data_IF_422653437182
#
_entry.id   IF_422653437182
#
_cell.length_a   1.000
_cell.length_b   1.000
_cell.length_c   1.000
_cell.angle_alpha   90.00
_cell.angle_beta   90.00
_cell.angle_gamma   90.00
#
_symmetry.space_group_name_H-M   'P 1'
#
loop_
_entity.id
_entity.type
_entity.pdbx_description
1 polymer ?
#
# COMPACT_ATOMS: atom_id res chain seq x y z
N UNK A 1 -13.87 12.18 8.35
CA UNK A 1 -13.47 11.42 8.08
C UNK A 1 -13.08 10.30 9.39
N UNK A 2 -12.14 10.88 10.00
CA UNK A 2 -11.01 9.63 11.14
C UNK A 2 -11.70 9.19 12.31
N UNK A 3 -13.43 10.03 12.36
CA UNK A 3 -13.92 9.74 13.85
C UNK A 3 -15.49 9.37 13.89
N UNK A 4 -15.82 8.60 12.22
CA UNK A 4 -16.74 7.88 11.92
C UNK A 4 -16.68 6.15 12.79
N UNK A 5 -18.12 5.60 12.87
CA UNK A 5 -17.80 3.94 13.60
C UNK A 5 -17.57 3.50 12.85
N UNK A 6 -16.77 2.32 12.99
CA UNK A 6 -15.98 1.18 12.68
C UNK A 6 -17.35 0.47 11.46
N UNK A 7 -18.64 0.53 11.48
CA UNK A 7 -19.75 0.23 10.70
C UNK A 7 -19.89 0.95 9.65
N UNK A 8 -19.83 2.49 9.87
CA UNK A 8 -19.74 2.62 8.75
C UNK A 8 -18.44 2.92 7.58
N UNK A 9 -17.12 2.34 8.14
CA UNK A 9 -16.23 1.83 7.36
C UNK A 9 -16.60 0.95 6.16
N UNK A 10 -17.28 -0.12 6.78
CA UNK A 10 -17.71 -1.18 6.36
C UNK A 10 -18.67 -1.08 5.19
N UNK A 11 -19.63 -0.30 6.02
CA UNK A 11 -20.48 -0.10 4.76
C UNK A 11 -20.42 0.67 3.64
N UNK A 12 -19.16 1.99 3.74
CA UNK A 12 -18.63 2.41 2.52
C UNK A 12 -18.30 1.26 1.13
N UNK A 13 -17.63 -0.02 1.59
CA UNK A 13 -17.48 -1.08 0.87
C UNK A 13 -18.76 -1.23 -0.03
N UNK A 14 -20.10 -1.08 0.32
CA UNK A 14 -20.94 -1.24 -0.56
C UNK A 14 -21.12 -0.50 -2.01
N UNK A 15 -21.45 0.68 -1.70
CA UNK A 15 -21.09 1.54 -2.93
C UNK A 15 -19.77 1.35 -3.83
N UNK A 16 -18.53 0.95 -3.49
CA UNK A 16 -17.33 1.23 -4.22
C UNK A 16 -17.52 -0.01 -4.75
N UNK A 17 -17.77 -1.23 -3.81
CA UNK A 17 -17.60 -2.26 -4.88
C UNK A 17 -18.83 -2.49 -5.97
N UNK A 18 -19.85 -1.90 -6.07
CA UNK A 18 -20.42 -1.84 -6.80
C UNK A 18 -20.18 -1.20 -8.04
N UNK A 19 -19.28 0.43 -7.87
CA UNK A 19 -18.78 0.61 -8.90
C UNK A 19 -17.75 0.21 -9.42
N UNK A 20 -16.84 -0.24 -8.95
CA UNK A 20 -15.62 -1.08 -9.44
C UNK A 20 -16.05 -1.60 -9.93
N UNK A 21 -16.96 -2.93 -10.23
CA UNK A 21 -17.59 -3.90 -11.19
C UNK A 21 -18.49 -2.87 -12.25
N UNK A 22 -19.29 -2.12 -12.04
CA UNK A 22 -19.48 -1.70 -13.02
C UNK A 22 -18.52 -0.63 -14.18
N UNK A 23 -17.25 -0.33 -13.45
CA UNK A 23 -16.37 0.30 -14.29
C UNK A 23 -15.37 -0.80 -14.98
N UNK A 24 -15.83 -2.29 -14.86
CA UNK A 24 -15.63 -3.66 -15.42
C UNK A 24 -14.35 -4.19 -14.83
N UNK A 25 -13.84 -4.07 -13.50
CA UNK A 25 -12.92 -4.38 -13.21
C UNK A 25 -13.79 -5.44 -11.96
N UNK A 26 -13.43 -6.83 -12.36
CA UNK A 26 -13.93 -8.62 -11.97
C UNK A 26 -13.08 -8.82 -10.86
N UNK A 27 -11.90 -8.23 -10.31
CA UNK A 27 -10.93 -8.69 -9.44
C UNK A 27 -10.17 -7.60 -9.05
N UNK A 28 -10.11 -7.17 -7.85
CA UNK A 28 -8.88 -6.65 -7.35
C UNK A 28 -8.20 -6.79 -5.97
N UNK A 29 -7.13 -6.77 -5.84
CA UNK A 29 -6.22 -6.47 -4.90
C UNK A 29 -6.21 -5.29 -3.97
N UNK A 30 -6.59 -5.42 -2.83
CA UNK A 30 -6.86 -4.74 -1.55
C UNK A 30 -5.84 -4.58 -0.69
N UNK A 31 -4.99 -3.42 -0.75
CA UNK A 31 -3.54 -3.28 -0.57
C UNK A 31 -3.57 -2.86 1.20
N UNK A 32 -4.26 -2.85 2.01
CA UNK A 32 -4.81 -2.23 2.92
C UNK A 32 -6.10 -1.71 3.37
N UNK A 33 -6.85 -2.06 4.40
CA UNK A 33 -8.81 -2.29 5.17
C UNK A 33 -9.64 -3.02 4.92
N UNK A 34 -9.56 -3.78 3.93
CA UNK A 34 -10.35 -5.29 3.77
C UNK A 34 -9.44 -6.17 4.81
N UNK A 35 -10.67 -6.17 5.74
CA UNK A 35 -10.08 -7.60 6.26
C UNK A 35 -11.25 -8.91 6.01
N UNK A 36 -10.57 -10.09 6.74
CA UNK A 36 -11.30 -11.62 5.75
C UNK A 36 -13.12 -11.75 6.09
N UNK A 37 -13.38 -10.72 6.97
CA UNK A 37 -15.06 -10.76 7.05
C UNK A 37 -15.37 -10.05 5.61
N UNK A 38 -14.78 -8.73 5.25
CA UNK A 38 -15.38 -8.03 3.87
C UNK A 38 -14.91 -9.56 2.75
N UNK A 39 -14.06 -9.89 2.97
CA UNK A 39 -13.59 -10.86 1.29
C UNK A 39 -14.79 -11.83 1.84
N UNK A 40 -15.13 -12.63 3.01
CA UNK A 40 -16.24 -13.41 3.13
C UNK A 40 -17.23 -13.09 2.74
N UNK A 41 -17.92 -11.63 2.84
CA UNK A 41 -18.92 -11.54 3.01
C UNK A 41 -19.66 -10.83 1.37
N UNK A 42 -18.18 -10.59 0.20
CA UNK A 42 -18.01 -10.80 -0.76
C UNK A 42 -18.39 -11.92 -1.50
N UNK A 43 -17.03 -12.83 -0.93
CA UNK A 43 -17.32 -14.75 -1.73
C UNK A 43 -19.06 -14.98 -1.67
N UNK A 44 -20.09 -14.82 -0.57
CA UNK A 44 -20.82 -15.10 0.04
C UNK A 44 -22.30 -14.32 -0.97
N UNK A 45 -21.35 -13.14 -1.47
CA UNK A 45 -22.75 -12.48 -2.08
C UNK A 45 -23.71 -11.22 -1.24
N UNK A 46 -23.13 -11.12 0.06
CA UNK A 46 -23.64 -10.27 1.21
C UNK A 46 -22.77 -8.78 0.55
N UNK A 47 -22.23 -9.36 -0.24
CA UNK A 47 -21.49 -7.61 -0.73
C UNK A 47 -21.41 -7.80 -2.35
N UNK A 48 -22.07 -6.91 -2.53
CA UNK A 48 -21.69 -6.70 -4.30
C UNK A 48 -20.64 -5.97 -4.43
N UNK A 49 -19.64 -6.83 -5.78
CA UNK A 49 -18.59 -6.31 -5.52
C UNK A 49 -17.19 -7.40 -6.28
N UNK A 50 -16.36 -6.70 -7.03
CA UNK A 50 -15.12 -7.78 -7.42
C UNK A 50 -14.60 -8.72 -7.10
N UNK A 51 -13.90 -9.85 -7.02
CA UNK A 51 -13.06 -10.95 -5.96
C UNK A 51 -12.18 -10.11 -5.85
N UNK A 52 -12.02 -10.55 -4.35
CA UNK A 52 -10.84 -9.52 -3.63
C UNK A 52 -9.99 -10.30 -3.55
N UNK A 53 -8.63 -10.39 -3.82
CA UNK A 53 -7.42 -10.55 -2.94
C UNK A 53 -6.93 -9.46 -1.87
N UNK A 54 -7.06 -9.79 -0.46
CA UNK A 54 -6.49 -8.93 0.63
C UNK A 54 -5.15 -8.99 1.17
N UNK A 55 -4.71 -7.90 1.71
CA UNK A 55 -3.15 -7.76 2.25
C UNK A 55 -3.82 -7.36 4.36
N UNK A 56 -5.07 -7.25 4.22
CA UNK A 56 -5.39 -6.79 5.86
C UNK A 56 -5.02 -5.45 5.99
N UNK A 57 -3.60 -5.68 6.15
CA UNK A 57 -2.80 -4.32 6.85
C UNK A 57 -1.46 -4.08 6.15
N UNK A 58 -0.84 -3.24 5.58
CA UNK A 58 0.36 -2.97 4.91
C UNK A 58 1.48 -2.87 6.46
N UNK A 59 2.28 -3.51 6.10
CA UNK A 59 3.82 -3.22 6.99
C UNK A 59 4.43 -2.03 7.15
N UNK A 60 4.67 -0.88 8.00
CA UNK A 60 5.08 -0.20 7.92
C UNK A 60 5.92 0.16 9.16
N UNK A 61 6.99 1.08 8.66
CA UNK A 61 7.92 1.54 9.75
C UNK A 61 6.75 2.72 10.51
N UNK A 62 7.96 3.07 11.85
CA UNK A 62 7.49 3.79 12.83
C UNK A 62 7.49 5.02 12.19
N UNK A 63 6.93 6.20 12.00
CA UNK A 63 6.81 7.54 11.13
C UNK A 63 7.13 7.36 10.00
N UNK A 64 6.68 6.12 9.21
CA UNK A 64 6.74 6.31 7.95
C UNK A 64 5.51 5.94 7.11
N UNK A 65 5.30 5.97 5.40
CA UNK A 65 4.17 5.67 5.26
C UNK A 65 2.99 5.18 5.50
N UNK A 66 2.05 5.63 5.63
CA UNK A 66 0.83 4.79 6.74
C UNK A 66 0.61 4.46 8.02
N UNK A 67 2.02 5.45 8.54
CA UNK A 67 2.08 5.21 10.03
C UNK A 67 1.29 6.39 10.03
N UNK A 68 0.13 6.15 10.85
CA UNK A 68 -1.33 6.74 11.30
C UNK A 68 -1.42 7.25 12.80
N UNK A 69 -0.39 7.88 12.98
CA UNK A 69 0.05 8.27 14.50
C UNK A 69 0.46 9.82 14.44
N UNK A 70 -0.79 10.62 14.50
CA UNK A 70 -0.76 12.22 14.60
C UNK A 70 0.21 12.73 15.34
N UNK A 71 0.99 14.07 14.61
CA UNK A 71 1.68 14.88 16.10
C UNK A 71 0.95 15.68 17.01
N UNK A 72 -0.29 15.37 17.08
CA UNK A 72 -0.96 15.41 18.17
C UNK A 72 -1.23 14.29 19.35
N UNK A 73 -0.20 12.87 19.01
CA UNK A 73 -0.16 11.99 19.96
C UNK A 73 -1.53 10.93 19.58
N UNK A 74 -2.25 11.59 19.00
CA UNK A 74 -3.65 10.57 18.63
C UNK A 74 -2.84 9.34 17.57
N UNK A 75 -3.57 7.92 17.48
CA UNK A 75 -3.00 6.99 17.38
C UNK A 75 -4.37 6.55 16.10
N UNK A 76 -4.47 6.90 15.25
CA UNK A 76 -5.71 6.74 13.97
C UNK A 76 -5.74 4.97 13.73
N UNK A 77 -4.93 4.62 14.17
CA UNK A 77 -4.68 3.48 13.32
C UNK A 77 -5.83 2.37 13.61
N UNK A 78 -6.53 1.39 12.38
CA UNK A 78 -7.77 1.17 12.62
C UNK A 78 -7.61 0.09 13.69
N UNK A 79 -7.99 -0.08 15.04
CA UNK A 79 -8.01 -1.08 15.70
C UNK A 79 -9.53 -1.57 16.74
N UNK A 80 -9.47 -3.18 16.28
CA UNK A 80 -10.63 -4.08 16.58
C UNK A 80 -10.06 -5.36 16.77
N UNK A 81 -11.02 -6.36 17.60
CA UNK A 81 -10.06 -7.46 18.14
C UNK A 81 -10.00 -8.22 16.71
N UNK A 82 -8.60 -8.88 16.66
CA UNK A 82 -8.50 -9.76 15.38
C UNK A 82 -7.69 -8.85 14.20
N UNK A 83 -7.97 -7.52 14.07
CA UNK A 83 -7.43 -6.62 13.20
C UNK A 83 -5.60 -6.08 13.61
N UNK A 84 -4.77 -7.08 12.72
CA UNK A 84 -3.43 -6.83 13.10
C UNK A 84 -2.72 -5.46 12.90
N UNK A 85 -2.34 -5.09 13.82
CA UNK A 85 -0.95 -3.28 13.81
C UNK A 85 -0.17 -3.76 13.24
N UNK A 86 -0.03 -2.79 11.30
CA UNK A 86 1.08 -3.32 10.55
C UNK A 86 2.25 -1.97 11.65
N UNK A 87 2.52 -1.30 12.48
CA UNK A 87 4.05 -0.73 12.91
C UNK A 87 4.68 -2.01 13.11
N UNK A 88 5.95 -2.00 12.74
CA UNK A 88 6.84 -2.58 12.96
C UNK A 88 8.67 -2.39 12.55
N UNK A 89 9.09 -2.35 13.50
CA UNK A 89 10.70 -1.80 13.24
C UNK A 89 11.48 -3.16 13.50
N UNK A 90 12.52 -3.64 13.12
CA UNK A 90 13.56 -4.56 13.45
C UNK A 90 13.49 -6.03 12.95
N UNK A 91 14.34 -6.87 12.05
CA UNK A 91 13.91 -8.23 11.88
C UNK A 91 12.77 -8.86 12.50
N UNK A 92 13.18 -8.75 14.07
CA UNK A 92 12.14 -9.74 15.01
C UNK A 92 10.34 -8.96 14.88
N UNK A 93 10.03 -8.14 14.84
CA UNK A 93 9.17 -7.79 14.88
C UNK A 93 8.48 -7.36 13.57
N UNK A 94 9.36 -7.52 12.28
CA UNK A 94 8.57 -7.67 10.86
C UNK A 94 8.76 -9.16 10.47
N UNK A 95 9.52 -9.81 11.03
CA UNK A 95 8.84 -11.64 11.08
C UNK A 95 7.54 -11.77 11.83
N UNK A 96 7.52 -11.48 13.52
CA UNK A 96 5.64 -11.04 14.13
C UNK A 96 5.11 -10.53 12.97
N UNK A 97 5.35 -9.59 12.82
CA UNK A 97 4.04 -9.03 12.34
C UNK A 97 3.48 -9.45 10.90
N UNK A 98 4.12 -9.71 9.77
CA UNK A 98 4.48 -11.02 8.50
C UNK A 98 3.35 -12.22 9.37
N UNK A 99 3.41 -12.85 10.17
CA UNK A 99 2.53 -13.76 11.02
C UNK A 99 1.24 -13.70 11.21
N UNK A 100 1.72 -12.15 11.69
CA UNK A 100 0.24 -11.85 12.43
C UNK A 100 -0.35 -11.39 11.41
N UNK A 101 -0.49 -11.13 9.89
CA UNK A 101 -0.93 -10.49 9.18
C UNK A 101 -1.49 -11.78 8.00
N UNK A 102 -0.76 -12.85 7.90
CA UNK A 102 -1.14 -14.55 7.50
C UNK A 102 -2.22 -14.92 8.49
N UNK A 103 -2.18 -14.47 9.47
CA UNK A 103 -2.73 -15.46 10.28
C UNK A 103 -4.48 -14.68 10.49
N UNK A 104 -4.34 -13.24 10.29
CA UNK A 104 -5.72 -12.50 9.86
C UNK A 104 -6.25 -12.84 8.61
N UNK A 105 -5.80 -13.27 7.72
CA UNK A 105 -6.57 -13.89 6.24
C UNK A 105 -5.59 -13.27 5.37
N UNK A 106 -4.74 -12.69 5.40
CA UNK A 106 -4.32 -12.13 3.82
C UNK A 106 -3.54 -13.31 3.26
N UNK A 107 -4.31 -12.73 1.68
CA UNK A 107 -3.92 -13.63 0.35
C UNK A 107 -1.93 -13.30 0.20
N UNK A 108 -1.60 -12.00 0.30
CA UNK A 108 -0.38 -11.47 0.13
C UNK A 108 0.13 -10.57 1.33
N UNK A 109 1.22 -9.87 1.28
CA UNK A 109 2.04 -9.31 2.54
C UNK A 109 2.16 -7.80 0.95
N UNK A 110 1.68 -6.82 1.84
CA UNK A 110 1.89 -5.75 1.21
C UNK A 110 3.10 -4.98 2.39
N UNK A 111 3.99 -4.30 1.71
CA UNK A 111 4.94 -3.24 2.75
C UNK A 111 5.03 -2.10 2.09
N UNK A 112 5.23 -0.92 2.97
CA UNK A 112 5.53 0.61 2.62
C UNK A 112 7.23 0.51 2.16
N UNK A 113 7.61 0.29 1.56
CA UNK A 113 9.43 0.50 0.71
C UNK A 113 9.51 1.94 0.76
N UNK A 114 9.28 2.73 0.71
CA UNK A 114 9.16 4.40 0.77
C UNK A 114 8.33 4.80 1.16
N UNK A 115 8.67 6.45 1.57
CA UNK A 115 7.64 7.13 1.82
C UNK A 115 6.73 7.79 0.44
N UNK A 116 5.52 7.97 0.99
CA UNK A 116 4.41 8.34 0.48
C UNK A 116 4.55 9.85 0.40
N UNK A 117 2.89 10.41 -1.06
CA UNK A 117 2.76 11.08 -1.33
C UNK A 117 2.00 12.26 -0.52
N UNK A 118 0.84 11.53 0.17
CA UNK A 118 -0.25 11.69 1.28
C UNK A 118 -0.02 11.84 2.55
N UNK A 119 0.83 11.20 3.07
CA UNK A 119 1.78 11.47 4.82
C UNK A 119 2.14 12.71 4.90
N UNK A 120 2.01 13.59 5.81
CA UNK A 120 2.86 14.59 6.58
C UNK A 120 3.84 14.36 6.83
N UNK A 121 4.38 13.49 7.11
CA UNK A 121 5.93 13.13 7.89
C UNK A 121 6.98 12.28 6.99
N UNK A 122 6.56 12.24 5.57
CA UNK A 122 7.46 11.09 4.91
C UNK A 122 7.11 11.55 3.11
N UNK A 123 8.46 11.62 3.03
CA UNK A 123 8.46 12.25 1.38
C UNK A 123 8.67 10.55 0.76
N UNK A 124 8.33 10.77 -0.40
CA UNK A 124 8.32 9.57 -1.49
C UNK A 124 10.01 9.28 -2.08
N UNK A 125 10.49 10.35 -1.62
CA UNK A 125 12.30 10.01 -1.98
C UNK A 125 13.36 9.23 -0.69
N UNK A 126 12.26 8.81 0.47
CA UNK A 126 12.88 8.50 1.19
C UNK A 126 12.72 6.99 1.42
N UNK A 127 13.42 5.51 0.98
CA UNK A 127 13.66 4.17 1.59
C UNK A 127 12.83 4.49 2.84
N UNK A 128 12.03 3.10 2.86
CA UNK A 128 11.83 2.78 4.37
C UNK A 128 11.95 1.15 4.36
N UNK A 129 11.95 0.36 5.55
CA UNK A 129 12.83 -0.71 5.99
C UNK A 129 14.22 -0.86 5.42
N UNK A 130 15.43 -1.50 6.14
CA UNK A 130 16.50 -1.87 5.75
C UNK A 130 16.12 -3.13 4.71
N UNK A 131 17.26 -3.49 4.44
CA UNK A 131 17.42 -4.68 3.32
C UNK A 131 17.30 -5.68 3.94
N UNK A 132 17.85 -6.08 5.04
CA UNK A 132 17.70 -7.59 6.11
C UNK A 132 16.10 -7.13 6.87
N UNK A 133 15.37 -6.62 7.33
CA UNK A 133 14.27 -6.58 7.59
C UNK A 133 12.85 -6.77 6.38
N UNK A 134 13.29 -6.57 5.21
CA UNK A 134 12.81 -6.69 3.54
C UNK A 134 12.83 -7.95 3.69
N UNK A 135 14.00 -8.66 3.51
CA UNK A 135 14.55 -10.02 3.39
C UNK A 135 13.73 -10.79 4.37
N UNK A 136 13.32 -10.36 5.46
CA UNK A 136 12.86 -11.32 6.84
C UNK A 136 11.68 -11.36 5.88
N UNK A 137 10.77 -10.30 5.64
CA UNK A 137 9.04 -10.28 5.58
C UNK A 137 9.10 -10.98 3.77
N UNK A 138 9.94 -11.41 2.84
CA UNK A 138 9.56 -11.81 2.19
C UNK A 138 10.08 -13.45 2.32
N UNK A 139 11.01 -14.00 2.94
CA UNK A 139 10.93 -15.38 3.45
C UNK A 139 10.14 -15.71 3.83
N UNK A 140 10.01 -15.46 5.14
CA UNK A 140 8.43 -15.40 5.82
C UNK A 140 7.05 -15.84 5.07
N UNK A 141 6.60 -14.67 4.49
CA UNK A 141 6.27 -14.64 3.14
C UNK A 141 6.01 -15.77 2.26
N UNK A 142 6.95 -16.27 1.58
CA UNK A 142 7.37 -17.11 0.93
C UNK A 142 7.20 -18.57 1.01
N UNK A 143 7.37 -18.57 2.78
CA UNK A 143 7.75 -20.19 3.20
C UNK A 143 6.07 -20.20 3.30
N UNK A 144 4.97 -19.43 3.45
CA UNK A 144 3.84 -19.54 3.81
C UNK A 144 3.07 -19.19 2.57
N UNK A 145 3.72 -19.68 0.99
CA UNK A 145 3.01 -19.37 0.00
C UNK A 145 2.49 -18.22 -0.31
N UNK A 146 3.15 -16.71 0.16
CA UNK A 146 2.13 -15.92 0.13
C UNK A 146 3.25 -14.84 -0.68
N UNK A 147 3.06 -13.60 -1.92
CA UNK A 147 3.43 -13.11 -2.40
C UNK A 147 3.40 -12.10 -2.06
N UNK A 148 4.80 -11.50 -1.82
CA UNK A 148 4.54 -9.50 -1.25
C UNK A 148 4.79 -8.73 -2.29
N UNK A 149 4.02 -7.46 -2.14
CA UNK A 149 3.66 -6.48 -2.57
C UNK A 149 4.60 -5.22 -1.92
N UNK A 150 5.40 -4.31 -2.63
CA UNK A 150 5.65 -2.88 -2.37
C UNK A 150 5.14 -1.53 -2.66
N UNK A 151 4.37 -0.88 -1.62
CA UNK A 151 4.27 0.17 -1.93
C UNK A 151 6.07 1.36 -2.29
N UNK A 152 6.41 1.78 -3.54
CA UNK A 152 7.58 2.52 -3.51
C UNK A 152 7.59 3.85 -4.56
N UNK A 153 7.91 4.59 -4.14
CA UNK A 153 8.02 5.70 -5.09
C UNK A 153 9.90 5.77 -5.39
N UNK A 154 10.53 5.51 -3.89
CA UNK A 154 12.16 6.21 -3.96
C UNK A 154 12.83 5.02 -5.02
N UNK A 155 13.72 5.52 -5.81
CA UNK A 155 14.50 4.27 -6.32
C UNK A 155 14.80 3.66 -5.87
N UNK A 156 15.67 3.55 -4.65
CA UNK A 156 16.09 3.23 -3.40
C UNK A 156 15.64 2.23 -2.29
N UNK A 157 13.80 2.50 -2.49
CA UNK A 157 13.02 1.62 -2.12
C UNK A 157 12.72 0.34 -2.97
N UNK A 158 13.03 0.85 -4.37
CA UNK A 158 12.19 0.19 -5.54
C UNK A 158 13.26 -1.31 -5.47
N UNK A 159 14.65 -1.21 -5.34
CA UNK A 159 15.96 -1.59 -5.50
C UNK A 159 15.88 -2.65 -4.65
N UNK A 160 16.00 -1.85 -3.17
CA UNK A 160 15.72 -2.61 -2.67
C UNK A 160 14.45 -4.17 -2.02
N UNK A 161 13.54 -3.44 -2.60
CA UNK A 161 12.46 -4.30 -2.75
C UNK A 161 12.88 -5.52 -3.90
N UNK A 162 13.62 -5.14 -5.00
CA UNK A 162 13.65 -6.07 -6.13
C UNK A 162 14.86 -7.05 -5.55
N UNK A 163 15.45 -6.75 -4.80
CA UNK A 163 16.66 -7.13 -4.05
C UNK A 163 16.16 -8.46 -2.99
N UNK A 164 15.43 -7.84 -2.27
CA UNK A 164 14.64 -9.06 -0.97
C UNK A 164 13.96 -9.82 -2.13
N UNK A 165 13.41 -9.43 -3.23
CA UNK A 165 12.46 -10.60 -3.79
C UNK A 165 11.33 -10.25 -4.03
N UNK A 166 10.88 -8.91 -3.64
CA UNK A 166 8.76 -9.08 -3.61
C UNK A 166 8.85 -9.32 -5.17
N UNK A 167 7.10 -9.78 -5.40
CA UNK A 167 7.09 -9.76 -6.53
C UNK A 167 6.47 -8.78 -7.41
N UNK A 168 5.85 -7.91 -7.24
CA UNK A 168 5.00 -6.54 -7.27
C UNK A 168 5.79 -5.26 -6.91
N UNK A 169 6.03 -4.36 -7.63
CA UNK A 169 6.06 -3.12 -6.91
C UNK A 169 5.08 -1.85 -7.56
N UNK A 170 4.11 -1.20 -6.35
CA UNK A 170 3.05 -0.27 -6.53
C UNK A 170 3.83 1.27 -6.84
N UNK A 171 3.39 1.96 -7.69
CA UNK A 171 3.58 3.29 -8.25
C UNK A 171 4.90 3.26 -9.19
N UNK A 172 6.37 2.91 -8.55
CA UNK A 172 7.43 2.71 -9.04
C UNK A 172 7.99 4.26 -9.51
N UNK A 173 7.45 5.30 -9.42
CA UNK A 173 7.28 6.34 -9.86
C UNK A 173 9.00 6.72 -10.34
N UNK A 174 9.79 6.59 -9.45
CA UNK A 174 11.44 6.70 -9.96
C UNK A 174 12.34 5.69 -10.38
N UNK A 175 11.27 4.72 -11.32
CA UNK A 175 11.98 3.56 -11.70
C UNK A 175 12.92 4.19 -13.18
N UNK A 176 14.21 3.83 -12.91
CA UNK A 176 15.16 4.21 -13.99
C UNK A 176 15.16 3.03 -15.55
N UNK A 177 15.84 2.76 -16.31
CA UNK A 177 15.77 2.02 -17.12
C UNK A 177 16.61 0.64 -16.94
N UNK A 178 17.71 1.23 -15.90
CA UNK A 178 18.81 -0.27 -15.56
C UNK A 178 17.59 -0.84 -14.59
N UNK A 179 16.74 -0.09 -13.67
CA UNK A 179 15.96 -1.26 -12.44
C UNK A 179 14.65 -1.93 -13.27
N UNK A 180 14.40 -1.10 -14.21
CA UNK A 180 12.80 -1.62 -15.06
C UNK A 180 14.15 -2.76 -16.19
N UNK A 181 14.88 -2.89 -16.32
CA UNK A 181 15.51 -4.08 -16.91
C UNK A 181 15.86 -5.52 -15.58
N UNK A 182 16.42 -4.78 -14.73
CA UNK A 182 16.23 -5.56 -13.66
C UNK A 182 14.82 -6.58 -13.21
N UNK A 183 13.72 -6.01 -12.87
CA UNK A 183 12.42 -6.24 -12.72
C UNK A 183 12.21 -7.00 -13.89
N UNK A 184 12.24 -6.91 -14.95
CA UNK A 184 11.99 -7.88 -16.09
C UNK A 184 12.61 -9.10 -15.87
N UNK A 185 14.05 -9.37 -15.49
CA UNK A 185 15.21 -10.28 -15.42
C UNK A 185 14.70 -10.88 -13.87
N UNK A 186 13.96 -10.09 -13.35
CA UNK A 186 14.07 -10.66 -11.84
C UNK A 186 11.93 -11.20 -11.85
N UNK A 187 11.13 -11.03 -12.73
CA UNK A 187 10.15 -11.35 -12.98
C UNK A 187 9.40 -10.34 -12.15
N UNK A 188 10.03 -9.08 -11.48
CA UNK A 188 9.16 -8.28 -10.77
C UNK A 188 8.16 -7.67 -11.69
N UNK A 189 6.92 -7.54 -11.40
CA UNK A 189 5.92 -6.97 -11.65
C UNK A 189 5.59 -5.54 -11.49
N UNK A 190 5.19 -4.10 -12.10
CA UNK A 190 5.19 -2.94 -11.83
C UNK A 190 3.03 -2.78 -11.93
N UNK A 191 3.03 -2.17 -11.22
CA UNK A 191 1.72 -1.57 -11.04
C UNK A 191 1.58 0.09 -11.22
N UNK A 192 1.66 0.88 -12.19
CA UNK A 192 2.20 2.49 -12.07
C UNK A 192 0.86 3.31 -11.17
N UNK A 193 0.01 2.69 -11.29
CA UNK A 193 -1.53 3.60 -10.29
C UNK A 193 -1.33 4.97 -11.22
N UNK A 194 -1.56 5.25 -12.52
CA UNK A 194 -1.00 6.56 -13.29
C UNK A 194 -2.33 7.39 -12.89
N UNK A 195 -3.52 6.77 -13.28
CA UNK A 195 -4.72 7.67 -12.56
C UNK A 195 -4.57 8.23 -11.55
N UNK A 196 -4.35 7.52 -10.32
CA UNK A 196 -5.01 8.02 -9.12
C UNK A 196 -4.17 9.60 -8.71
N UNK A 197 -2.80 9.38 -9.02
CA UNK A 197 -2.08 10.85 -8.76
C UNK A 197 -2.91 11.95 -9.56
N UNK A 198 -2.96 12.03 -10.89
CA UNK A 198 -3.10 12.61 -12.00
C UNK A 198 -5.03 13.15 -11.45
N UNK A 199 -5.55 12.50 -10.70
CA UNK A 199 -6.58 12.94 -10.39
C UNK A 199 -7.27 13.71 -9.40
N UNK A 200 -6.34 13.08 -8.62
CA UNK A 200 -6.08 13.75 -7.03
C UNK A 200 -5.18 15.18 -7.27
N UNK A 201 -4.42 15.36 -7.74
CA UNK A 201 -4.01 16.85 -8.53
C UNK A 201 -4.90 17.66 -8.72
N UNK A 202 -5.66 17.24 -9.94
CA UNK A 202 -6.78 18.00 -10.97
C UNK A 202 -7.81 18.41 -10.07
N UNK A 203 -8.40 17.61 -9.28
CA UNK A 203 -9.81 17.17 -8.36
C UNK A 203 -9.56 17.58 -6.75
N UNK A 204 -8.13 17.27 -6.43
CA UNK A 204 -7.80 18.04 -4.88
C UNK A 204 -8.39 16.82 -4.36
N UNK A 205 -8.40 16.15 -2.79
CA UNK A 205 -8.52 15.80 -1.75
C UNK A 205 -10.08 16.59 -1.27
N UNK A 206 -11.43 15.55 -1.39
CA UNK A 206 -12.27 16.78 -0.16
C UNK A 206 -11.57 16.97 0.98
N UNK A 207 -11.28 18.28 1.10
CA UNK A 207 -10.64 18.85 2.04
C UNK A 207 -9.34 18.77 2.92
N UNK A 208 -8.29 19.44 1.16
CA UNK A 208 -7.10 19.63 1.81
C UNK A 208 -7.00 19.95 2.87
N UNK A 209 -6.28 18.94 4.07
CA UNK A 209 -5.93 20.20 5.29
C UNK A 209 -5.14 21.22 5.16
N UNK A 210 -4.40 21.78 5.87
CA UNK A 210 -3.54 22.56 6.28
C UNK A 210 -2.14 22.43 5.36
N UNK A 211 -2.13 21.09 5.37
CA UNK A 211 -1.04 20.23 4.53
C UNK A 211 -0.92 20.10 2.99
N UNK A 212 -2.59 20.62 2.40
CA UNK A 212 -2.85 20.52 1.49
C UNK A 212 -1.53 20.91 0.03
N UNK A 213 -1.42 22.47 0.14
CA UNK A 213 -0.02 22.26 -0.89
C UNK A 213 1.18 22.30 -0.50
N UNK A 214 1.77 21.03 0.33
CA UNK A 214 2.89 20.32 0.51
C UNK A 214 2.44 19.00 -0.51
N UNK A 215 1.61 18.20 -0.01
CA UNK A 215 0.72 17.56 -0.94
C UNK A 215 0.79 17.66 -2.42
N UNK A 216 0.14 18.91 -2.88
CA UNK A 216 0.35 19.42 -4.11
C UNK A 216 1.35 19.40 -4.83
N UNK A 217 2.42 19.93 -4.26
CA UNK A 217 3.77 20.11 -4.79
C UNK A 217 4.30 18.83 -4.65
N UNK A 218 3.99 17.64 -4.22
CA UNK A 218 4.83 16.26 -3.94
C UNK A 218 3.96 15.72 -5.44
N UNK A 219 2.63 16.09 -5.19
CA UNK A 219 2.13 15.59 -6.53
C UNK A 219 2.43 16.10 -8.07
N UNK A 220 2.68 17.26 -8.37
CA UNK A 220 3.01 17.77 -9.08
C UNK A 220 4.15 17.01 -9.48
N UNK A 221 5.68 17.04 -8.95
CA UNK A 221 6.30 16.23 -9.28
C UNK A 221 6.27 14.95 -9.51
N UNK A 222 5.90 14.36 -8.59
CA UNK A 222 5.60 12.61 -9.55
C UNK A 222 4.83 12.34 -10.88
N UNK A 223 4.00 13.41 -10.89
CA UNK A 223 3.41 13.25 -12.23
C UNK A 223 4.50 13.25 -13.57
N UNK A 224 5.15 14.50 -13.02
CA UNK A 224 6.04 14.84 -14.03
C UNK A 224 7.56 13.81 -14.50
N UNK A 225 7.86 13.09 -13.56
CA UNK A 225 8.44 12.04 -13.39
C UNK A 225 8.18 11.19 -13.80
N UNK A 226 7.12 10.39 -13.85
CA UNK A 226 6.02 9.56 -14.20
C UNK A 226 5.72 9.29 -15.66
N UNK A 227 5.65 11.05 -15.85
CA UNK A 227 5.27 10.99 -17.65
C UNK A 227 6.47 11.13 -18.52
N UNK A 228 7.77 11.32 -17.52
CA UNK A 228 8.75 11.39 -18.54
C UNK A 228 9.38 9.53 -18.41
N UNK A 229 9.86 9.16 -17.56
CA UNK A 229 9.59 7.41 -17.19
C UNK A 229 8.65 6.66 -18.20
N UNK A 230 7.65 6.71 -18.08
CA UNK A 230 7.13 6.19 -19.43
C UNK A 230 7.02 6.30 -20.95
N UNK A 231 7.82 7.71 -21.17
CA UNK A 231 8.33 7.87 -22.47
C UNK A 231 9.45 7.15 -21.94
N UNK A 232 10.55 6.67 -21.92
CA UNK A 232 11.65 6.33 -21.98
C UNK A 232 11.48 4.57 -22.03
#
# INVERSE_FOLDING_TARGET
VLFRSLSIHFYNGIPHGTQTLNAGVTTIRDCGSADLGVKMAQQRGLLKGPKMEISVTPLVTTGGHFDLFLPSGFDMEIMYPGFPKGRCDGVNEVLKKTREVKRAGADFIKVMCSGGVLTNNSSPYDPQFNLDELKTIVDEAKNNGLKVSAHSHSLIGIRNAIEAGMDSIEHGTFVDRKTAKTMKEKNVSLIPTLLVHHYLYKNGFPKWDVYGNEKKAKLKDIIGIQKENIAN
#
